data_IF_288100803074
#
_entry.id   IF_288100803074
#
_cell.length_a   1.000
_cell.length_b   1.000
_cell.length_c   1.000
_cell.angle_alpha   90.00
_cell.angle_beta   90.00
_cell.angle_gamma   90.00
#
_symmetry.space_group_name_H-M   'P 1'
#
loop_
_entity.id
_entity.type
_entity.pdbx_description
1 polymer ?
#
# COMPACT_ATOMS: atom_id res chain seq x y z
N UNK A 1 3.94 5.61 -2.14
CA UNK A 1 3.22 5.55 -1.28
C UNK A 1 3.60 4.97 -0.04
N UNK A 2 3.02 3.68 -0.43
CA UNK A 2 3.06 2.58 0.47
C UNK A 2 4.14 2.20 0.99
N UNK A 3 5.59 1.96 -0.21
CA UNK A 3 6.85 1.33 -0.01
C UNK A 3 7.82 2.58 0.16
N UNK A 4 7.60 3.90 0.09
CA UNK A 4 8.43 5.01 0.40
C UNK A 4 8.20 4.71 2.25
N UNK A 5 6.68 4.67 2.75
CA UNK A 5 6.54 4.66 4.18
C UNK A 5 6.93 3.66 4.58
N UNK A 6 7.39 2.41 4.34
CA UNK A 6 7.62 0.93 4.91
C UNK A 6 9.41 1.67 4.94
N UNK A 7 10.38 2.15 4.04
CA UNK A 7 11.15 2.60 4.21
C UNK A 7 11.53 3.24 5.09
N UNK A 8 10.76 4.29 4.97
CA UNK A 8 11.18 5.41 5.87
C UNK A 8 11.15 4.81 7.46
N UNK A 9 10.44 4.25 7.99
CA UNK A 9 10.11 3.61 9.08
C UNK A 9 10.76 2.80 9.56
N UNK A 10 11.57 1.48 8.51
CA UNK A 10 12.37 1.28 9.19
C UNK A 10 14.03 1.68 8.72
N UNK A 11 13.91 2.67 8.36
CA UNK A 11 15.25 3.17 8.07
C UNK A 11 15.92 3.15 6.91
N UNK A 12 15.62 1.97 5.91
CA UNK A 12 15.97 1.68 4.93
C UNK A 12 16.72 0.06 5.52
N UNK A 13 16.66 0.06 6.53
CA UNK A 13 17.54 -1.28 7.38
C UNK A 13 17.40 -2.50 7.75
N UNK A 14 15.86 -2.78 7.19
CA UNK A 14 14.89 -3.66 7.35
C UNK A 14 14.91 -5.14 6.48
N UNK A 15 14.31 -4.36 5.16
CA UNK A 15 13.61 -4.63 4.14
C UNK A 15 14.64 -4.09 3.18
N UNK A 16 13.96 -5.16 2.10
CA UNK A 16 14.91 -4.47 0.60
C UNK A 16 14.01 -3.74 0.34
N UNK A 17 14.47 -3.27 -1.13
CA UNK A 17 13.49 -1.84 -1.76
C UNK A 17 12.59 -2.73 -2.56
N UNK A 18 12.67 -4.08 -2.99
CA UNK A 18 11.31 -5.17 -3.65
C UNK A 18 10.96 -5.67 -2.77
N UNK A 19 11.49 -6.06 -1.42
CA UNK A 19 10.20 -6.15 -0.54
C UNK A 19 8.90 -4.83 0.63
N UNK A 20 9.89 -4.12 0.13
CA UNK A 20 9.09 -3.07 0.53
C UNK A 20 8.01 -2.51 -0.54
N UNK A 21 8.47 -2.81 -2.02
CA UNK A 21 6.82 -2.37 -2.67
C UNK A 21 6.32 -3.72 -3.03
N UNK A 22 6.77 -5.14 -2.77
CA UNK A 22 5.76 -6.02 -2.53
C UNK A 22 5.04 -5.88 -1.67
N UNK A 23 5.12 -5.44 -0.59
CA UNK A 23 4.41 -5.42 0.47
C UNK A 23 3.65 -3.83 0.14
N UNK A 24 3.83 -3.20 -0.53
CA UNK A 24 3.20 -1.43 -0.52
C UNK A 24 2.34 -1.82 -1.69
N UNK A 25 2.66 -3.14 -2.68
CA UNK A 25 1.55 -3.69 -3.85
C UNK A 25 0.16 -4.46 -3.32
N UNK A 26 0.60 -5.31 -2.03
CA UNK A 26 -0.70 -5.82 -0.99
C UNK A 26 -1.64 -4.73 -0.79
N UNK A 27 -1.00 -3.58 -0.21
CA UNK A 27 -1.35 -2.52 0.51
C UNK A 27 -2.38 -2.25 -0.74
N UNK A 28 -1.76 -1.49 -1.57
CA UNK A 28 -2.64 -1.13 -2.90
C UNK A 28 -3.39 -1.69 -3.11
N UNK A 29 -3.61 -2.38 -3.50
CA UNK A 29 -4.79 -3.69 -3.55
C UNK A 29 -5.88 -3.35 -2.29
N UNK A 30 -5.57 -3.77 -1.38
CA UNK A 30 -6.21 -3.65 0.05
C UNK A 30 -7.20 -2.21 -0.35
N UNK A 31 -6.35 -1.57 -0.25
CA UNK A 31 -7.26 0.00 -0.56
C UNK A 31 -8.08 -0.24 -1.40
N UNK A 32 -7.63 -0.77 -3.05
CA UNK A 32 -8.66 -0.74 -4.24
C UNK A 32 -9.93 -1.48 -4.15
N UNK A 33 -9.30 -2.81 -3.34
CA UNK A 33 -10.46 -3.61 -3.02
C UNK A 33 -11.59 -2.97 -2.03
N UNK A 34 -10.66 -2.08 -0.95
CA UNK A 34 -11.73 -1.35 -0.23
C UNK A 34 -13.00 0.01 -0.54
N UNK A 35 -12.27 0.66 -1.52
CA UNK A 35 -12.65 1.44 -2.46
C UNK A 35 -13.41 0.87 -3.64
N UNK A 36 -13.57 0.29 -4.11
CA UNK A 36 -14.82 -0.74 -5.23
C UNK A 36 -13.96 -0.78 -6.46
N UNK A 37 -12.53 -0.08 -6.29
CA UNK A 37 -12.05 -0.28 -8.05
C UNK A 37 -11.71 -1.53 -8.90
N UNK A 38 -11.36 -2.82 -7.53
CA UNK A 38 -11.28 -4.22 -8.44
C UNK A 38 -11.75 -4.92 -7.62
N UNK A 39 -12.72 -6.31 -8.44
CA UNK A 39 -13.32 -6.87 -7.30
C UNK A 39 -12.78 -7.63 -6.86
N UNK A 40 -13.29 -9.14 -6.32
CA UNK A 40 -12.16 -9.53 -5.18
C UNK A 40 -11.72 -10.93 -5.96
N UNK A 41 -12.50 -11.44 -6.99
CA UNK A 41 -11.77 -12.33 -7.75
C UNK A 41 -10.54 -11.71 -8.28
N UNK A 42 -10.55 -10.13 -8.95
CA UNK A 42 -9.19 -10.01 -9.16
C UNK A 42 -7.75 -9.62 -7.96
N UNK A 43 -8.71 -9.14 -7.48
CA UNK A 43 -7.52 -9.02 -5.50
C UNK A 43 -6.90 -10.37 -5.36
N UNK A 44 -7.82 -11.73 -5.45
CA UNK A 44 -7.38 -12.54 -4.98
C UNK A 44 -6.37 -13.22 -5.55
N UNK A 45 -6.60 -12.99 -7.48
CA UNK A 45 -5.43 -13.50 -8.17
C UNK A 45 -4.23 -12.84 -8.20
N UNK A 46 -4.22 -11.34 -7.61
CA UNK A 46 -2.88 -10.43 -7.68
C UNK A 46 -2.37 -10.93 -6.31
N UNK A 47 -2.88 -11.05 -5.17
CA UNK A 47 -2.34 -11.58 -4.15
C UNK A 47 -2.02 -12.75 -3.63
N UNK A 48 -2.38 -13.57 -4.40
CA UNK A 48 -1.57 -14.97 -5.07
C UNK A 48 -0.71 -15.20 -5.41
N UNK A 49 -0.45 -14.00 -6.96
CA UNK A 49 0.32 -14.03 -7.51
C UNK A 49 1.64 -13.13 -6.88
N UNK A 50 1.43 -12.96 -5.53
CA UNK A 50 2.33 -11.91 -5.13
C UNK A 50 3.40 -12.55 -4.14
N UNK A 51 2.21 -13.07 -3.61
CA UNK A 51 2.78 -14.26 -2.55
C UNK A 51 3.30 -15.86 -3.14
N UNK A 52 3.26 -16.20 -4.20
CA UNK A 52 3.54 -17.11 -4.87
C UNK A 52 5.08 -17.27 -5.28
N UNK A 53 5.50 -15.78 -5.37
CA UNK A 53 7.29 -15.12 -5.49
C UNK A 53 7.41 -15.30 -3.97
N UNK A 54 6.93 -14.97 -3.29
CA UNK A 54 7.40 -15.43 -1.56
C UNK A 54 8.72 -13.76 -1.34
N UNK A 55 8.03 -12.67 -2.05
CA UNK A 55 8.78 -11.60 -1.89
C UNK A 55 8.24 -10.86 -0.70
N UNK A 56 7.29 -10.74 -0.82
CA UNK A 56 6.71 -10.10 0.53
C UNK A 56 6.68 -10.23 1.40
N UNK A 57 7.70 -10.29 2.71
CA UNK A 57 7.42 -10.26 4.13
C UNK A 57 6.78 -11.05 4.84
N UNK A 58 6.16 -11.86 5.85
CA UNK A 58 4.89 -11.73 6.59
C UNK A 58 5.23 -11.44 7.93
N UNK A 59 4.41 -11.36 8.47
CA UNK A 59 4.31 -11.14 10.22
C UNK A 59 5.17 -9.49 10.05
N UNK A 60 5.03 -9.01 9.13
CA UNK A 60 5.48 -7.31 9.53
C UNK A 60 4.77 -6.43 10.28
N UNK A 61 5.08 -6.45 11.33
CA UNK A 61 4.47 -5.11 12.24
C UNK A 61 4.75 -3.63 12.15
N UNK A 62 3.74 -2.94 11.79
CA UNK A 62 4.05 -1.41 11.97
C UNK A 62 3.02 -0.92 12.83
N UNK A 63 3.32 0.56 13.56
CA UNK A 63 2.50 1.11 14.24
C UNK A 63 1.43 2.13 13.06
N UNK A 64 0.16 1.87 13.01
CA UNK A 64 -0.67 1.90 11.91
C UNK A 64 -0.52 3.67 11.92
N UNK A 65 -0.77 4.46 13.01
CA UNK A 65 -0.43 5.78 13.18
C UNK A 65 0.79 6.79 12.47
N UNK A 66 1.76 5.91 13.14
CA UNK A 66 2.99 6.17 12.81
C UNK A 66 2.82 5.62 11.16
N UNK A 67 2.81 4.74 10.51
CA UNK A 67 2.83 4.93 9.02
C UNK A 67 2.10 5.69 8.56
N UNK A 68 0.79 5.85 8.74
CA UNK A 68 -0.08 7.06 8.02
C UNK A 68 0.33 8.56 8.22
N UNK A 69 0.98 9.38 9.13
CA UNK A 69 1.55 10.02 9.60
C UNK A 69 3.07 10.21 8.75
N UNK A 70 3.55 9.04 8.52
CA UNK A 70 4.73 8.66 7.39
C UNK A 70 4.60 9.30 6.46
N UNK A 71 3.29 8.85 6.06
CA UNK A 71 2.73 9.29 4.57
C UNK A 71 2.52 10.73 4.36
N UNK A 72 2.02 11.56 5.44
CA UNK A 72 2.53 12.55 5.18
C UNK A 72 3.18 13.38 4.92
N UNK A 73 3.92 12.82 5.56
CA UNK A 73 5.96 13.72 5.25
C UNK A 73 6.34 13.65 4.22
N UNK A 74 5.48 12.50 3.56
CA UNK A 74 6.29 12.40 1.81
C UNK A 74 6.08 13.78 0.99
N UNK A 75 7.44 14.05 0.62
CA UNK A 75 7.03 15.37 -0.65
C UNK A 75 6.15 14.70 -1.52
N UNK A 76 5.69 13.79 -1.86
CA UNK A 76 4.27 13.28 -2.88
C UNK A 76 3.63 13.70 -2.34
N UNK A 77 2.92 13.86 -0.68
CA UNK A 77 1.59 14.42 0.17
C UNK A 77 1.73 15.97 -0.87
N UNK A 78 1.41 16.43 -2.05
CA UNK A 78 1.28 17.83 -1.61
C UNK A 78 -0.21 18.17 -1.58
N UNK A 79 -0.44 19.59 -1.15
CA UNK A 79 -1.70 20.08 -0.77
C UNK A 79 -2.45 19.56 0.42
N UNK A 80 -1.64 19.10 1.63
CA UNK A 80 -1.67 17.93 2.86
C UNK A 80 -2.45 17.13 2.54
N UNK A 81 -2.90 16.27 1.09
CA UNK A 81 -3.29 15.17 0.93
C UNK A 81 -2.17 13.66 0.06
N UNK A 82 -2.71 12.95 0.58
CA UNK A 82 -1.48 11.54 0.51
C UNK A 82 -2.39 10.94 -1.14
N UNK A 83 -1.42 10.82 -1.76
CA UNK A 83 -1.59 10.88 -3.59
C UNK A 83 -1.57 8.80 -3.33
N UNK A 84 -2.24 8.37 -3.78
CA UNK A 84 -2.62 6.93 -4.30
C UNK A 84 -2.36 6.69 -5.77
N UNK A 85 -1.34 5.50 -6.21
CA UNK A 85 -2.02 5.03 -7.39
C UNK A 85 -2.48 3.65 -7.21
N UNK A 86 -3.44 3.60 -7.66
CA UNK A 86 -4.43 2.27 -7.13
C UNK A 86 -4.62 1.11 -8.54
N UNK A 87 -4.63 -0.23 -8.33
CA UNK A 87 -5.96 -0.83 -9.29
C UNK A 87 -6.75 -0.70 -9.64
N UNK A 88 -7.21 -0.56 -10.86
CA UNK A 88 -8.49 0.22 -11.53
C UNK A 88 -9.14 -0.87 -12.32
N UNK A 89 -10.03 -1.93 -12.22
CA UNK A 89 -10.01 -2.88 -13.05
C UNK A 89 -8.99 -3.80 -13.60
N UNK A 90 -9.34 -4.17 -15.09
CA UNK A 90 -8.41 -5.31 -15.33
C UNK A 90 -7.07 -4.60 -15.94
N UNK A 91 -6.21 -4.12 -15.72
CA UNK A 91 -4.50 -3.49 -16.63
C UNK A 91 -4.98 -2.34 -16.49
N UNK A 92 -5.33 -1.80 -15.72
CA UNK A 92 -5.02 -0.19 -15.91
C UNK A 92 -4.77 0.19 -13.94
N UNK A 93 -4.46 1.46 -14.06
CA UNK A 93 -4.60 1.92 -12.44
C UNK A 93 -5.05 3.73 -12.71
N UNK A 94 -5.86 4.02 -11.30
CA UNK A 94 -6.04 5.28 -11.12
C UNK A 94 -5.44 5.97 -9.77
N UNK A 95 -4.83 7.27 -9.95
CA UNK A 95 -4.90 8.44 -9.21
C UNK A 95 -5.59 8.93 -8.18
N UNK A 96 -5.74 8.56 -6.98
CA UNK A 96 -6.65 8.95 -6.06
C UNK A 96 -5.86 9.73 -4.77
N UNK A 97 -6.37 10.99 -4.29
CA UNK A 97 -6.37 11.85 -3.30
C UNK A 97 -7.42 11.80 -2.21
N UNK A 98 -8.87 11.20 -2.03
CA UNK A 98 -9.42 11.31 -1.53
C UNK A 98 -9.84 10.38 -0.43
N UNK A 99 -9.19 9.54 -0.27
CA UNK A 99 -9.04 8.17 0.53
C UNK A 99 -9.11 8.55 1.99
N UNK A 100 -9.95 8.25 2.74
CA UNK A 100 -10.41 8.34 4.18
C UNK A 100 -8.90 7.92 4.99
N UNK A 101 -8.42 8.65 6.25
CA UNK A 101 -8.09 8.04 6.77
C UNK A 101 -8.34 6.42 7.63
N UNK A 102 -9.70 6.60 7.95
CA UNK A 102 -9.93 4.65 7.80
C UNK A 102 -9.67 3.86 6.96
N UNK A 103 -9.86 4.47 5.85
CA UNK A 103 -9.93 3.45 4.46
C UNK A 103 -8.23 3.49 4.70
N UNK A 104 -7.73 3.67 4.52
CA UNK A 104 -6.04 3.92 4.57
C UNK A 104 -5.50 3.20 5.68
N UNK A 105 -6.04 3.13 7.42
CA UNK A 105 -5.10 2.70 8.16
C UNK A 105 -5.99 0.71 7.54
N UNK A 106 -6.71 0.41 6.95
CA UNK A 106 -7.23 -0.83 6.98
C UNK A 106 -6.56 -1.32 5.59
N UNK A 107 -6.36 -0.65 5.25
CA UNK A 107 -5.46 -0.96 3.84
C UNK A 107 -3.83 -2.02 4.46
N UNK A 108 -3.78 -1.39 5.58
CA UNK A 108 -2.47 -1.49 5.67
C UNK A 108 -2.53 -3.37 6.32
N UNK A 109 -3.31 -3.90 6.59
CA UNK A 109 -3.62 -5.41 7.00
C UNK A 109 -3.08 -5.60 8.09
N UNK A 110 -2.74 -4.82 9.22
CA UNK A 110 -2.02 -4.86 10.11
C UNK A 110 -3.27 -5.19 11.54
#
# INVERSE_FOLDING_TARGET
TYAHAIENLTNYTVYTHGEAVAMGMKMAFNLSLKRGFVDNNYYNQAIELIEHYDIAPKGAVFDKEKFYDEMFLDKKAQDGKVRFVLPNGHYSVVIVSDSSKEQVLDSLGL
#
